data_IF_632218250109
#
_entry.id   IF_632218250109
#
_cell.length_a   1.000
_cell.length_b   1.000
_cell.length_c   1.000
_cell.angle_alpha   90.00
_cell.angle_beta   90.00
_cell.angle_gamma   90.00
#
_symmetry.space_group_name_H-M   'P 1'
#
loop_
_entity.id
_entity.type
_entity.pdbx_description
1 polymer ?
#
# COMPACT_ATOMS: atom_id res chain seq x y z
N UNK A 1 64.63 20.72 -45.34
CA UNK A 1 64.22 20.05 -44.03
C UNK A 1 62.67 20.66 -44.00
N UNK A 2 61.54 19.89 -44.14
CA UNK A 2 60.32 20.14 -44.58
C UNK A 2 59.46 20.07 -43.14
N UNK A 3 58.62 20.95 -42.76
CA UNK A 3 57.63 20.38 -41.86
C UNK A 3 56.58 20.66 -42.68
N UNK A 4 56.14 18.73 -41.94
CA UNK A 4 54.68 18.68 -41.98
C UNK A 4 53.85 18.96 -41.30
N UNK A 5 52.15 19.30 -41.44
CA UNK A 5 51.25 19.55 -40.23
C UNK A 5 50.95 18.43 -39.60
N UNK A 6 51.01 17.89 -38.26
CA UNK A 6 50.02 17.42 -37.76
C UNK A 6 48.42 17.81 -37.52
N UNK A 7 47.63 16.84 -38.24
CA UNK A 7 46.41 17.25 -38.15
C UNK A 7 45.76 16.75 -36.71
N UNK A 8 45.04 17.32 -35.76
CA UNK A 8 44.88 16.50 -34.86
C UNK A 8 43.47 16.05 -34.72
N UNK A 9 43.15 15.39 -35.02
CA UNK A 9 41.89 14.29 -35.60
C UNK A 9 40.52 14.52 -33.95
N UNK A 10 39.87 15.58 -33.79
CA UNK A 10 39.36 15.70 -33.08
C UNK A 10 37.93 13.96 -32.83
N UNK A 11 37.99 13.12 -31.96
CA UNK A 11 37.01 12.09 -31.94
C UNK A 11 35.85 12.70 -31.17
N UNK A 12 34.78 12.71 -31.67
CA UNK A 12 33.55 13.09 -31.09
C UNK A 12 33.20 12.09 -30.03
N UNK A 13 33.08 11.24 -29.09
CA UNK A 13 33.05 10.34 -28.12
C UNK A 13 31.31 10.73 -28.52
N UNK A 14 30.37 10.18 -29.64
CA UNK A 14 28.80 9.94 -29.14
C UNK A 14 28.10 9.30 -28.13
N UNK A 15 28.10 10.05 -26.95
CA UNK A 15 27.66 8.74 -25.78
C UNK A 15 25.94 8.40 -26.20
N UNK A 16 25.95 7.31 -26.58
CA UNK A 16 24.69 6.71 -26.57
C UNK A 16 23.87 6.87 -25.45
N UNK A 17 22.80 8.19 -24.74
CA UNK A 17 22.24 8.52 -23.74
C UNK A 17 21.35 7.35 -23.84
N UNK A 18 21.67 5.91 -23.42
CA UNK A 18 20.61 4.84 -22.89
C UNK A 18 19.32 5.15 -21.82
N UNK A 19 17.72 5.20 -22.27
CA UNK A 19 16.83 6.08 -21.75
C UNK A 19 16.72 4.74 -20.93
N UNK A 20 16.66 4.94 -19.71
CA UNK A 20 16.01 3.61 -18.84
C UNK A 20 14.53 3.20 -19.29
N UNK A 21 14.13 1.69 -18.93
CA UNK A 21 12.76 1.71 -19.38
C UNK A 21 12.02 2.24 -18.15
N UNK A 22 10.74 2.50 -18.03
CA UNK A 22 10.15 2.91 -17.54
C UNK A 22 9.64 2.02 -16.66
N UNK A 23 9.24 2.71 -15.17
CA UNK A 23 9.44 1.67 -14.16
C UNK A 23 8.15 0.96 -13.99
N UNK A 24 8.56 -0.34 -13.48
CA UNK A 24 7.07 -1.29 -13.39
C UNK A 24 5.95 -0.13 -12.01
N UNK A 25 4.26 -0.63 -12.56
CA UNK A 25 3.52 0.32 -11.90
C UNK A 25 3.65 0.31 -10.61
N UNK A 26 4.19 -1.54 -9.97
CA UNK A 26 4.47 -1.84 -8.72
C UNK A 26 5.63 -1.24 -7.64
N UNK A 27 6.73 -0.54 -8.76
CA UNK A 27 8.09 0.11 -8.53
C UNK A 27 7.52 1.51 -8.32
N UNK A 28 6.71 2.41 -9.02
CA UNK A 28 6.04 3.62 -8.94
C UNK A 28 5.36 3.91 -7.78
N UNK A 29 4.46 3.07 -7.59
CA UNK A 29 3.53 2.93 -6.62
C UNK A 29 4.68 2.76 -5.36
N UNK A 30 5.33 1.70 -4.76
CA UNK A 30 6.20 1.72 -3.76
C UNK A 30 6.95 2.87 -3.46
N UNK A 31 7.43 3.51 -4.40
CA UNK A 31 8.39 5.10 -4.54
C UNK A 31 7.64 5.94 -3.82
N UNK A 32 5.92 5.90 -4.53
CA UNK A 32 4.91 6.97 -3.83
C UNK A 32 4.55 6.83 -2.46
N UNK A 33 4.52 5.73 -2.06
CA UNK A 33 4.66 5.43 -0.50
C UNK A 33 5.75 5.70 0.12
N UNK A 34 6.68 5.06 -0.24
CA UNK A 34 8.19 5.52 0.23
C UNK A 34 8.44 7.07 0.91
N UNK A 35 8.13 7.78 -0.55
CA UNK A 35 8.14 9.16 -0.54
C UNK A 35 7.08 9.60 1.12
N UNK A 36 6.28 8.96 1.93
CA UNK A 36 5.57 9.54 2.66
C UNK A 36 6.15 8.71 3.77
N UNK A 37 7.08 8.24 4.30
CA UNK A 37 7.61 7.71 5.36
C UNK A 37 7.70 8.57 6.11
N UNK A 38 7.78 8.21 7.71
CA UNK A 38 7.59 9.15 9.08
C UNK A 38 6.09 10.14 8.87
N UNK A 39 5.52 10.04 7.63
CA UNK A 39 4.19 11.01 7.65
C UNK A 39 3.01 10.23 8.81
N UNK A 40 2.39 10.55 8.70
CA UNK A 40 1.36 10.24 9.66
C UNK A 40 -0.24 11.43 8.27
N UNK A 41 -1.47 11.14 8.93
CA UNK A 41 -2.48 11.60 7.52
C UNK A 41 -3.85 11.23 8.62
N UNK A 42 -4.58 12.38 8.66
CA UNK A 42 -5.90 11.70 8.98
C UNK A 42 -6.85 11.90 8.03
N UNK A 43 -7.89 10.84 8.23
CA UNK A 43 -8.81 10.19 7.32
C UNK A 43 -10.16 10.78 7.56
N UNK A 44 -11.25 9.75 6.48
CA UNK A 44 -12.45 9.89 7.04
C UNK A 44 -12.85 8.45 5.95
N UNK A 45 -13.77 8.01 6.46
CA UNK A 45 -14.99 7.14 6.15
C UNK A 45 -15.56 7.76 4.67
N UNK A 46 -15.94 7.49 3.44
CA UNK A 46 -16.41 7.96 1.99
C UNK A 46 -17.32 7.43 1.58
N UNK A 47 -17.60 6.21 2.10
CA UNK A 47 -18.97 5.16 2.08
C UNK A 47 -19.50 5.61 3.36
N UNK A 48 -21.04 4.94 3.46
CA UNK A 48 -22.20 4.96 3.97
C UNK A 48 -23.10 3.50 4.47
N UNK A 49 -22.37 2.16 4.02
CA UNK A 49 -22.51 1.22 4.44
C UNK A 49 -22.83 1.29 5.93
N UNK A 50 -23.80 0.32 6.75
CA UNK A 50 -23.76 0.55 8.19
C UNK A 50 -22.55 -0.55 8.97
N UNK A 51 -22.39 -1.31 7.80
CA UNK A 51 -20.73 -1.90 8.71
C UNK A 51 -19.58 -1.14 8.73
N UNK A 52 -19.78 0.10 8.51
CA UNK A 52 -18.90 1.03 8.68
C UNK A 52 -19.08 2.24 9.88
N UNK A 53 -20.11 1.53 10.75
CA UNK A 53 -20.27 3.02 11.33
C UNK A 53 -18.88 2.46 12.69
N UNK A 54 -18.67 1.62 12.70
CA UNK A 54 -17.23 0.90 13.46
C UNK A 54 -16.02 2.22 13.16
N UNK A 55 -15.93 2.59 11.92
CA UNK A 55 -14.73 3.59 12.09
C UNK A 55 -15.92 4.80 11.73
N UNK A 56 -17.13 5.47 11.34
CA UNK A 56 -17.58 6.71 11.37
C UNK A 56 -17.36 7.25 12.15
N UNK A 57 -17.38 8.14 12.53
CA UNK A 57 -16.99 8.89 13.80
C UNK A 57 -15.82 8.92 15.01
N UNK A 58 -14.90 8.09 14.28
CA UNK A 58 -13.18 7.75 15.03
C UNK A 58 -12.43 8.41 14.27
N UNK A 59 -11.56 8.92 15.15
CA UNK A 59 -10.56 9.62 14.74
C UNK A 59 -9.63 8.47 13.66
N UNK A 60 -9.53 8.82 12.49
CA UNK A 60 -8.93 7.67 11.50
C UNK A 60 -7.26 8.42 11.37
N UNK A 61 -6.51 7.50 11.50
CA UNK A 61 -5.15 8.20 11.45
C UNK A 61 -4.25 6.69 10.86
N UNK A 62 -3.71 7.34 9.35
CA UNK A 62 -2.66 6.71 8.63
C UNK A 62 -1.15 6.92 9.12
N UNK A 63 -0.42 6.30 9.74
CA UNK A 63 1.04 6.59 9.44
C UNK A 63 2.06 5.66 8.81
N UNK A 64 2.50 6.17 7.77
CA UNK A 64 3.29 5.46 6.56
C UNK A 64 4.71 5.35 7.47
N UNK A 65 4.99 4.47 8.68
CA UNK A 65 5.85 4.20 9.93
C UNK A 65 7.17 3.59 9.15
N UNK A 66 7.23 2.43 8.92
CA UNK A 66 8.61 1.79 8.24
C UNK A 66 8.38 1.64 6.51
N UNK A 67 9.64 1.93 5.89
CA UNK A 67 9.43 1.90 4.77
C UNK A 67 11.30 1.35 4.48
N UNK A 68 11.44 -0.12 4.14
CA UNK A 68 12.73 -0.57 3.58
C UNK A 68 12.55 -0.83 2.25
N UNK A 69 13.70 -1.69 1.67
CA UNK A 69 14.07 -1.50 0.25
C UNK A 69 12.69 -2.32 -0.40
N UNK A 70 11.98 -3.58 -0.27
CA UNK A 70 11.20 -3.74 -0.27
C UNK A 70 9.51 -3.80 0.16
N UNK A 71 9.52 -3.56 1.43
CA UNK A 71 8.25 -3.81 2.63
C UNK A 71 7.99 -2.08 2.74
N UNK A 72 6.51 -1.41 3.11
CA UNK A 72 6.11 -0.42 3.55
C UNK A 72 5.24 -0.79 4.97
N UNK A 73 5.18 -0.65 5.94
CA UNK A 73 4.53 -0.82 7.06
C UNK A 73 3.52 0.14 6.99
N UNK A 74 2.27 0.57 7.37
CA UNK A 74 1.16 1.22 7.82
C UNK A 74 0.46 1.35 8.58
N UNK A 75 0.75 1.05 9.77
CA UNK A 75 -0.54 1.62 11.04
C UNK A 75 -1.67 2.24 10.43
N UNK A 76 -2.41 1.75 10.92
CA UNK A 76 -3.82 2.37 10.11
C UNK A 76 -4.54 2.48 12.09
N UNK A 77 -4.56 3.71 12.54
CA UNK A 77 -5.39 3.58 13.72
C UNK A 77 -6.95 4.42 13.85
N UNK A 78 -7.55 3.51 14.88
CA UNK A 78 -9.05 3.71 14.74
C UNK A 78 -9.62 4.13 16.12
N UNK A 79 -9.23 5.72 16.48
CA UNK A 79 -9.55 6.02 17.64
C UNK A 79 -8.52 5.05 18.43
N UNK A 80 -8.70 4.63 19.54
CA UNK A 80 -7.65 4.34 20.41
C UNK A 80 -7.05 2.70 20.21
N UNK A 81 -7.62 2.22 18.89
CA UNK A 81 -7.49 1.09 18.75
C UNK A 81 -6.34 0.89 17.37
N UNK A 82 -5.61 0.22 18.30
CA UNK A 82 -4.01 0.60 17.44
C UNK A 82 -3.15 -0.65 16.50
N UNK A 83 -4.50 -1.75 16.54
CA UNK A 83 -4.24 -3.22 16.23
C UNK A 83 -3.88 -3.34 14.65
N UNK A 84 -3.82 -2.41 14.29
CA UNK A 84 -3.82 -2.93 11.76
C UNK A 84 -2.98 -1.99 11.45
N UNK A 85 -1.96 -2.81 10.75
CA UNK A 85 -1.01 -2.44 10.02
C UNK A 85 -1.58 -3.11 8.84
N UNK A 86 -1.40 -2.09 7.66
CA UNK A 86 -0.91 -2.65 6.43
C UNK A 86 0.41 -2.73 6.20
N UNK A 87 0.91 -3.94 5.53
CA UNK A 87 2.28 -4.33 5.26
C UNK A 87 2.27 -4.70 3.81
N UNK A 88 2.25 -4.08 2.71
CA UNK A 88 3.25 -3.84 1.44
C UNK A 88 4.27 -4.68 1.30
N UNK A 89 4.27 -5.64 0.47
CA UNK A 89 5.83 -6.00 -0.09
C UNK A 89 5.98 -6.14 -1.24
N UNK A 90 6.82 -5.48 -1.83
CA UNK A 90 7.35 -5.77 -3.31
C UNK A 90 7.47 -7.61 -3.74
N UNK A 91 6.82 -7.86 -4.39
CA UNK A 91 7.39 -9.59 -4.92
C UNK A 91 8.10 -9.56 -6.60
N UNK A 92 8.40 -10.35 -7.25
CA UNK A 92 9.23 -10.75 -8.22
C UNK A 92 8.09 -10.29 -9.10
N UNK A 93 6.71 -10.76 -8.95
CA UNK A 93 5.67 -9.81 -10.08
C UNK A 93 4.29 -8.98 -10.02
N UNK A 94 4.97 -7.99 -8.39
CA UNK A 94 3.91 -7.10 -8.57
C UNK A 94 4.24 -6.61 -6.69
N UNK A 95 3.02 -6.85 -6.66
CA UNK A 95 2.54 -6.20 -4.69
C UNK A 95 1.95 -7.11 -4.03
N UNK A 96 2.35 -7.13 -2.90
CA UNK A 96 1.32 -7.93 -1.97
C UNK A 96 1.12 -6.89 -0.74
N UNK A 97 -0.66 -7.01 -0.59
CA UNK A 97 -0.89 -6.59 0.88
C UNK A 97 -1.30 -7.37 1.84
N UNK A 98 -0.69 -7.53 2.75
CA UNK A 98 -1.64 -8.27 4.28
C UNK A 98 -1.76 -7.90 5.38
N UNK A 99 -2.96 -7.56 6.28
CA UNK A 99 -3.01 -7.55 7.41
C UNK A 99 -2.63 -7.66 8.58
N UNK A 100 -1.64 -7.21 9.31
CA UNK A 100 -1.35 -7.60 10.31
C UNK A 100 -2.17 -6.90 11.57
N UNK A 101 -2.49 -7.74 11.81
CA UNK A 101 -3.40 -7.28 13.39
C UNK A 101 -2.94 -8.13 14.36
N UNK A 102 -3.13 -7.37 15.54
CA UNK A 102 -2.29 -7.31 16.86
C UNK A 102 -3.16 -7.17 18.02
N UNK A 103 -3.38 -8.08 19.30
CA UNK A 103 -4.31 -7.69 20.39
C UNK A 103 -3.21 -6.58 20.92
N UNK A 104 -3.60 -5.75 22.12
CA UNK A 104 -2.92 -4.72 22.88
C UNK A 104 -1.79 -5.60 23.56
N UNK A 105 -1.27 -6.67 23.47
CA UNK A 105 -0.32 -7.15 24.47
C UNK A 105 0.46 -7.60 23.37
N UNK A 106 0.46 -7.44 21.68
CA UNK A 106 1.36 -7.34 20.51
C UNK A 106 1.52 -8.71 20.48
N UNK A 107 0.47 -9.73 20.75
CA UNK A 107 -0.01 -11.50 20.10
C UNK A 107 -0.54 -11.36 18.94
N UNK A 108 -0.16 -12.39 17.71
CA UNK A 108 -1.34 -11.62 16.72
C UNK A 108 -2.52 -12.43 17.49
N UNK A 109 -3.67 -11.42 16.22
CA UNK A 109 -4.86 -11.89 16.04
C UNK A 109 -5.07 -13.31 15.31
N UNK A 110 -5.91 -14.06 15.70
CA UNK A 110 -6.59 -15.57 15.14
C UNK A 110 -6.84 -14.78 13.32
N UNK A 111 -7.49 -14.03 13.00
CA UNK A 111 -7.85 -13.52 11.66
C UNK A 111 -6.55 -12.45 11.49
N UNK A 112 -4.93 -12.60 11.22
CA UNK A 112 -4.40 -11.44 11.12
C UNK A 112 -3.67 -12.37 9.52
N UNK A 113 -2.72 -11.31 8.97
CA UNK A 113 -2.21 -12.03 7.76
C UNK A 113 -2.83 -11.94 6.38
N UNK A 114 -3.75 -12.05 6.49
CA UNK A 114 -5.09 -11.50 5.29
C UNK A 114 -4.93 -10.76 4.49
N UNK A 115 -5.18 -11.10 3.14
CA UNK A 115 -4.83 -10.43 2.00
C UNK A 115 -4.32 -10.82 0.61
N UNK A 116 -4.06 -10.09 -0.20
CA UNK A 116 -3.78 -10.68 -1.60
C UNK A 116 -2.62 -10.09 -2.57
N UNK A 117 -2.40 -11.03 -3.52
CA UNK A 117 -0.76 -10.07 -4.70
C UNK A 117 -1.68 -9.78 -5.40
N UNK A 118 -1.66 -8.42 -6.14
CA UNK A 118 -1.61 -7.78 -7.48
C UNK A 118 -1.56 -8.78 -8.48
N UNK A 119 -2.99 -8.95 -9.44
CA UNK A 119 -3.12 -9.47 -10.30
C UNK A 119 -2.45 -9.13 -11.57
N UNK A 120 -2.88 -7.92 -11.68
CA UNK A 120 -2.76 -7.01 -12.83
C UNK A 120 -1.59 -6.36 -12.49
N UNK A 121 -0.93 -5.72 -13.39
CA UNK A 121 0.38 -4.44 -13.45
C UNK A 121 -0.14 -3.52 -12.31
N UNK A 122 -1.08 -2.90 -12.25
CA UNK A 122 -1.67 -1.67 -11.82
C UNK A 122 -1.31 -0.51 -12.57
N UNK A 123 -1.99 0.66 -11.53
CA UNK A 123 -0.86 1.75 -12.07
C UNK A 123 0.40 2.42 -11.12
N UNK A 124 1.09 3.08 -11.23
CA UNK A 124 1.66 4.22 -10.25
C UNK A 124 1.06 4.72 -9.47
N UNK A 125 -0.24 4.56 -9.55
CA UNK A 125 -1.26 5.60 -8.19
C UNK A 125 -2.15 4.58 -7.54
N UNK A 126 -2.40 3.06 -8.50
CA UNK A 126 -3.79 2.30 -7.77
C UNK A 126 -3.15 0.78 -7.99
N UNK A 127 -3.47 -0.07 -6.85
CA UNK A 127 -2.97 -1.53 -6.84
C UNK A 127 -3.94 -1.92 -6.27
N UNK A 128 -4.83 -3.35 -6.98
CA UNK A 128 -5.67 -3.98 -6.27
C UNK A 128 -5.22 -5.33 -6.33
N UNK A 129 -5.92 -5.93 -4.89
CA UNK A 129 -5.28 -7.34 -4.49
C UNK A 129 -6.80 -8.47 -3.78
N UNK A 130 -6.90 -9.14 -5.16
CA UNK A 130 -7.76 -10.21 -4.60
C UNK A 130 -7.45 -11.02 -3.50
N UNK A 131 -7.84 -11.62 -2.98
CA UNK A 131 -7.80 -12.86 -1.75
C UNK A 131 -6.89 -13.84 -2.14
N UNK A 132 -5.85 -13.89 -1.69
CA UNK A 132 -4.87 -15.19 -1.64
C UNK A 132 -5.51 -16.44 -1.67
N UNK A 133 -5.07 -17.33 -1.94
CA UNK A 133 -5.17 -18.97 -1.18
C UNK A 133 -5.57 -18.94 0.17
N UNK A 134 -3.70 -18.32 0.74
CA UNK A 134 -4.11 -18.43 2.39
C UNK A 134 -4.64 -17.51 2.68
N UNK A 135 -5.49 -16.19 2.38
CA UNK A 135 -6.48 -15.68 2.95
C UNK A 135 -7.38 -16.19 2.75
N UNK A 136 -8.01 -17.12 1.84
CA UNK A 136 -9.11 -18.03 1.35
C UNK A 136 -8.96 -19.19 2.20
N UNK A 137 -8.19 -19.90 2.87
CA UNK A 137 -8.08 -20.52 3.56
C UNK A 137 -8.32 -20.56 5.29
N UNK A 138 -7.65 -19.20 5.33
CA UNK A 138 -7.89 -18.61 6.64
C UNK A 138 -9.62 -18.21 6.81
N UNK A 139 -10.20 -17.51 5.65
CA UNK A 139 -11.50 -17.01 5.85
C UNK A 139 -12.52 -18.09 6.03
N UNK A 140 -12.10 -19.63 5.07
CA UNK A 140 -12.63 -21.05 5.20
C UNK A 140 -12.75 -21.55 6.96
N UNK A 141 -11.52 -21.58 7.05
CA UNK A 141 -11.17 -22.06 8.38
C UNK A 141 -12.08 -21.70 10.01
N UNK A 142 -11.93 -20.14 10.10
CA UNK A 142 -12.15 -19.14 11.02
C UNK A 142 -14.19 -18.40 10.85
N UNK A 143 -14.71 -19.21 10.29
CA UNK A 143 -15.93 -19.30 9.87
C UNK A 143 -16.81 -17.82 8.62
N UNK A 144 -15.20 -17.56 8.25
CA UNK A 144 -15.73 -16.11 7.30
C UNK A 144 -16.05 -16.24 5.96
N UNK A 145 -16.87 -16.89 5.62
CA UNK A 145 -16.69 -17.26 3.78
C UNK A 145 -17.02 -16.16 3.19
N UNK A 146 -17.47 -15.24 3.48
CA UNK A 146 -18.07 -14.07 2.65
C UNK A 146 -16.78 -13.08 2.04
N UNK A 147 -15.40 -13.64 3.04
CA UNK A 147 -14.50 -12.68 2.78
C UNK A 147 -13.79 -13.15 1.87
N UNK A 148 -13.90 -14.91 1.38
CA UNK A 148 -13.35 -15.25 0.32
C UNK A 148 -13.05 -14.25 -0.86
N UNK A 149 -13.98 -14.25 -1.62
CA UNK A 149 -14.04 -13.11 -2.44
C UNK A 149 -13.94 -11.19 -2.54
N UNK A 150 -13.37 -11.12 -1.10
CA UNK A 150 -13.13 -9.54 -0.90
C UNK A 150 -11.41 -9.44 -1.84
N UNK A 151 -11.67 -8.12 -2.60
CA UNK A 151 -10.59 -7.36 -3.27
C UNK A 151 -10.58 -6.18 -2.52
N UNK A 152 -9.09 -5.90 -2.06
CA UNK A 152 -8.79 -4.93 -1.30
C UNK A 152 -7.86 -3.84 -2.78
N UNK A 153 -8.14 -2.40 -2.04
CA UNK A 153 -7.22 -2.09 -3.26
C UNK A 153 -6.70 -0.32 -2.58
N UNK A 154 -5.54 -0.17 -2.98
CA UNK A 154 -4.93 1.46 -2.47
C UNK A 154 -4.35 1.56 -3.91
N UNK A 155 -4.81 3.50 -3.24
CA UNK A 155 -4.50 4.38 -3.84
C UNK A 155 -3.43 6.03 -3.33
N UNK A 156 -2.48 5.81 -4.32
CA UNK A 156 -1.58 6.95 -3.61
C UNK A 156 -1.79 7.97 -4.67
N UNK A 157 -2.68 9.05 -4.06
CA UNK A 157 -2.67 10.29 -5.49
C UNK A 157 -1.41 11.09 -5.03
N UNK A 158 -1.55 12.43 -5.12
CA UNK A 158 -0.47 13.70 -5.11
C UNK A 158 -1.26 13.91 -3.52
N UNK A 159 -2.78 14.45 -3.72
CA UNK A 159 -3.22 15.00 -2.46
C UNK A 159 -3.74 14.07 -1.62
N UNK A 160 -3.76 13.02 -1.80
CA UNK A 160 -5.06 11.83 -1.00
C UNK A 160 -4.24 10.26 -1.47
N UNK A 161 -4.64 9.70 -0.11
CA UNK A 161 -4.42 8.42 -0.11
C UNK A 161 -5.69 7.42 -0.09
N UNK A 162 -5.76 6.26 -0.30
CA UNK A 162 -7.26 5.64 -0.06
C UNK A 162 -6.85 4.21 0.25
N UNK A 163 -7.97 3.58 1.20
CA UNK A 163 -7.67 2.08 1.28
C UNK A 163 -9.35 2.11 1.02
N UNK A 164 -8.90 0.76 0.10
CA UNK A 164 -10.72 -0.13 -0.04
C UNK A 164 -10.48 -1.52 0.40
N UNK A 165 -11.90 -1.97 0.65
CA UNK A 165 -12.38 -3.22 0.52
C UNK A 165 -13.78 -3.34 -0.48
N UNK A 166 -13.62 -4.25 -1.42
CA UNK A 166 -14.48 -4.37 -2.14
C UNK A 166 -14.90 -6.15 -2.21
N UNK A 167 -16.56 -5.85 -2.06
CA UNK A 167 -16.47 -7.64 -2.05
C UNK A 167 -17.98 -7.67 -3.33
N UNK A 168 -18.04 -8.33 -4.22
CA UNK A 168 -19.13 -8.95 -5.38
C UNK A 168 -20.58 -8.43 -5.05
N UNK A 169 -21.56 -8.14 -5.22
CA UNK A 169 -22.85 -8.02 -5.01
C UNK A 169 -23.60 -9.08 -4.92
N UNK A 170 -23.16 -10.38 -4.34
CA UNK A 170 -23.91 -11.69 -4.23
C UNK A 170 -24.51 -11.49 -2.61
N UNK A 171 -25.95 -11.98 -1.89
CA UNK A 171 -26.45 -11.75 -0.62
C UNK A 171 -24.53 -11.81 0.38
N UNK A 172 -24.47 -10.67 0.72
CA UNK A 172 -23.61 -10.07 1.59
C UNK A 172 -22.55 -9.25 0.82
N UNK A 173 -22.11 -8.49 0.05
CA UNK A 173 -21.32 -7.86 -0.90
C UNK A 173 -21.41 -6.58 0.38
N UNK A 174 -19.97 -5.73 -0.39
CA UNK A 174 -19.58 -4.69 0.60
C UNK A 174 -18.63 -3.70 -0.04
N UNK A 175 -19.19 -2.28 0.34
CA UNK A 175 -17.99 -1.50 -0.40
C UNK A 175 -17.47 -0.75 0.45
N UNK A 176 -16.00 -1.03 1.38
CA UNK A 176 -15.72 0.31 2.32
C UNK A 176 -14.62 1.05 1.55
N UNK A 177 -14.41 2.37 2.35
CA UNK A 177 -13.52 3.30 1.69
C UNK A 177 -13.27 4.05 2.82
N UNK A 178 -11.57 4.34 3.15
CA UNK A 178 -11.34 5.66 4.10
C UNK A 178 -10.32 6.52 2.74
N UNK A 179 -10.12 7.63 3.16
CA UNK A 179 -9.27 8.68 2.78
C UNK A 179 -8.68 9.28 3.45
N UNK A 180 -7.78 9.42 3.30
CA UNK A 180 -6.65 10.42 4.03
C UNK A 180 -5.93 11.52 3.27
N UNK A 181 -6.23 12.70 3.58
CA UNK A 181 -5.49 14.13 3.13
C UNK A 181 -4.35 14.25 3.09
N UNK A 182 -3.52 13.86 2.58
CA UNK A 182 -2.03 13.64 1.78
C UNK A 182 -1.21 15.44 2.09
N UNK A 183 -2.18 16.44 1.99
CA UNK A 183 -1.69 17.64 2.15
C UNK A 183 -1.27 18.15 3.39
N UNK A 184 -2.08 17.49 4.73
CA UNK A 184 -1.66 17.95 5.66
C UNK A 184 -1.47 16.53 6.22
N UNK A 185 -0.31 17.06 6.50
CA UNK A 185 0.65 15.99 7.78
C UNK A 185 0.25 16.46 9.11
N UNK A 186 0.01 15.46 9.71
CA UNK A 186 -0.52 15.55 11.41
C UNK A 186 0.56 14.57 12.27
N UNK A 187 0.61 15.04 13.63
CA UNK A 187 1.65 14.40 14.54
C UNK A 187 1.15 12.67 14.77
N UNK A 188 2.61 12.04 14.42
CA UNK A 188 2.43 10.25 14.46
C UNK A 188 1.95 9.74 15.36
N UNK A 189 0.53 9.02 15.68
CA UNK A 189 -0.02 8.47 16.79
C UNK A 189 0.93 7.24 17.35
N UNK A 190 0.45 7.16 18.80
CA UNK A 190 1.49 6.20 19.72
C UNK A 190 1.94 4.50 18.34
N UNK A 191 2.77 4.13 18.79
CA UNK A 191 3.20 2.64 18.22
C UNK A 191 1.73 1.87 17.83
N UNK A 192 1.55 1.15 16.58
CA UNK A 192 0.62 -0.04 16.81
C UNK A 192 1.14 -0.76 17.54
N UNK A 193 0.16 -1.55 18.28
CA UNK A 193 0.43 -2.72 19.35
C UNK A 193 1.38 -3.82 18.70
N UNK A 194 2.11 -4.51 19.29
CA UNK A 194 3.37 -5.54 18.92
C UNK A 194 4.80 -4.26 18.12
N UNK A 195 4.98 -3.77 18.11
CA UNK A 195 5.62 -3.12 17.29
C UNK A 195 6.58 -2.09 18.18
#
# INVERSE_FOLDING_TARGET
MTRAPIAFLAFALAGCATVAPPAAPADAFMARLTALCGKAFAGRVVTNDPADAAFAGQQLVMHVRQCDRSEVRIPFHVGSDRSRTWVLTRTATGLRLKHDHRHEDGSSDKLTMYGGNSREPGTAGRQEFPADAESIALFTREGRAASTSNVWAMEAGDTAFAYELRRPPIPGGRFFRVEFDLTRPVPPPPPPWGS
#
